data_IF_848027741484
#
_entry.id   IF_848027741484
#
_cell.length_a   1.000
_cell.length_b   1.000
_cell.length_c   1.000
_cell.angle_alpha   90.00
_cell.angle_beta   90.00
_cell.angle_gamma   90.00
#
_symmetry.space_group_name_H-M   'P 1'
#
loop_
_entity.id
_entity.type
_entity.pdbx_description
1 polymer ?
#
# COMPACT_ATOMS: atom_id res chain seq x y z
N UNK A 1 12.24 -5.24 5.75
CA UNK A 1 11.91 -5.80 7.02
C UNK A 1 11.12 -5.19 8.18
N UNK A 2 10.27 -5.59 8.75
CA UNK A 2 9.01 -4.68 9.53
C UNK A 2 9.21 -5.07 11.45
N UNK A 3 9.12 -4.40 11.56
CA UNK A 3 8.93 -4.80 13.83
C UNK A 3 7.98 -5.86 13.46
N UNK A 4 8.53 -7.12 14.04
CA UNK A 4 7.53 -7.69 15.07
C UNK A 4 6.84 -7.43 16.34
N UNK A 5 7.04 -6.65 17.10
CA UNK A 5 6.67 -6.07 17.76
C UNK A 5 5.45 -4.75 17.61
N UNK A 6 5.45 -4.60 16.24
CA UNK A 6 4.20 -3.61 15.89
C UNK A 6 2.64 -4.23 16.03
N UNK A 7 2.18 -3.16 16.82
CA UNK A 7 0.11 -3.05 17.13
C UNK A 7 -0.35 -2.38 16.22
N UNK A 8 -1.29 -2.63 16.06
CA UNK A 8 -2.63 -1.41 15.91
C UNK A 8 -2.93 -1.35 17.61
N UNK A 9 -3.86 -0.58 17.72
CA UNK A 9 -4.55 0.11 18.28
C UNK A 9 -5.78 -0.91 19.18
N UNK A 10 -5.54 -1.77 18.58
CA UNK A 10 -6.84 -3.18 19.02
C UNK A 10 -6.17 -3.70 19.05
N UNK A 11 -4.91 -4.52 19.05
CA UNK A 11 -4.19 -5.53 19.66
C UNK A 11 -3.51 -5.71 18.55
N UNK A 12 -4.36 -6.04 17.13
CA UNK A 12 -3.88 -6.33 16.16
C UNK A 12 -2.20 -6.73 15.92
N UNK A 13 -1.53 -7.57 14.81
CA UNK A 13 -0.04 -7.27 15.21
C UNK A 13 -0.03 -6.94 13.37
N UNK A 14 0.65 -5.38 13.28
CA UNK A 14 1.14 -4.70 11.90
C UNK A 14 1.93 -5.66 11.15
N UNK A 15 1.26 -6.37 9.99
CA UNK A 15 2.26 -7.07 9.28
C UNK A 15 2.46 -6.54 7.71
N UNK A 16 3.09 -7.48 6.66
CA UNK A 16 3.40 -6.65 5.42
C UNK A 16 2.35 -6.94 5.13
N UNK A 17 0.97 -7.48 4.99
CA UNK A 17 -0.56 -7.65 4.18
C UNK A 17 -1.03 -6.17 4.26
N UNK A 18 -0.76 -5.70 5.62
CA UNK A 18 -1.68 -4.44 6.15
C UNK A 18 -0.72 -3.50 4.87
N UNK A 19 0.06 -3.68 4.69
CA UNK A 19 0.80 -2.37 3.69
C UNK A 19 0.53 -2.68 1.71
N UNK A 20 0.33 -4.21 1.79
CA UNK A 20 -0.45 -4.64 0.70
C UNK A 20 -1.48 -4.38 0.31
N UNK A 21 -2.38 -4.43 1.44
CA UNK A 21 -3.35 -3.51 1.26
C UNK A 21 -3.51 -2.24 1.26
N UNK A 22 -3.13 -1.94 1.78
CA UNK A 22 -3.34 0.25 1.66
C UNK A 22 -2.81 0.27 0.67
N UNK A 23 -1.99 0.39 -0.08
CA UNK A 23 -1.07 0.40 -1.16
C UNK A 23 -1.97 -0.08 -2.45
N UNK A 24 -2.30 -0.97 -2.56
CA UNK A 24 -3.62 -1.35 -3.63
C UNK A 24 -4.56 -0.56 -3.20
N UNK A 25 -5.24 -0.14 -2.17
CA UNK A 25 -6.12 0.87 -2.24
C UNK A 25 -5.99 1.73 -2.63
N UNK A 26 -5.01 2.45 -2.53
CA UNK A 26 -4.27 3.59 -3.26
C UNK A 26 -4.27 3.77 -3.96
N UNK A 27 -3.84 2.82 -5.01
CA UNK A 27 -4.00 2.52 -6.46
C UNK A 27 -5.07 2.88 -6.92
N UNK A 28 -6.03 1.95 -6.49
CA UNK A 28 -7.27 1.73 -7.16
C UNK A 28 -8.49 3.26 -7.32
N UNK A 29 -7.97 3.51 -8.63
CA UNK A 29 -8.84 4.72 -9.21
C UNK A 29 -10.04 5.08 -8.59
N UNK A 30 -11.20 3.41 -8.28
CA UNK A 30 -12.40 3.76 -8.08
C UNK A 30 -12.18 4.27 -6.68
N UNK A 31 -11.34 4.32 -5.66
CA UNK A 31 -11.13 4.99 -4.60
C UNK A 31 -11.16 6.55 -3.89
N UNK A 32 -10.82 7.26 -5.73
CA UNK A 32 -10.10 8.51 -6.02
C UNK A 32 -9.58 8.70 -4.94
N UNK A 33 -8.44 8.43 -4.14
CA UNK A 33 -7.54 8.81 -3.20
C UNK A 33 -7.03 9.36 -3.63
N UNK A 34 -6.82 10.72 -2.82
CA UNK A 34 -6.10 11.80 -2.86
C UNK A 34 -4.40 11.12 -2.89
N UNK A 35 -3.46 11.72 -3.18
CA UNK A 35 -2.02 11.20 -3.70
C UNK A 35 -1.85 9.91 -4.28
N UNK A 36 -2.94 9.40 -5.13
CA UNK A 36 -2.78 8.10 -5.85
C UNK A 36 -1.88 8.49 -7.01
N UNK A 37 -1.04 9.49 -7.35
CA UNK A 37 -0.87 9.59 -8.63
C UNK A 37 0.91 9.42 -7.90
N UNK A 38 1.30 9.62 -6.59
CA UNK A 38 2.41 9.41 -6.30
C UNK A 38 2.97 7.61 -6.57
N UNK A 39 1.80 6.92 -7.25
CA UNK A 39 2.86 5.69 -7.48
C UNK A 39 3.07 5.97 -9.06
N UNK A 40 2.63 6.49 -9.77
CA UNK A 40 3.42 7.26 -11.15
C UNK A 40 4.51 6.76 -11.07
N UNK A 41 5.13 5.98 -12.03
CA UNK A 41 6.40 5.72 -12.21
C UNK A 41 7.02 5.99 -10.56
N UNK A 42 6.37 5.30 -9.82
CA UNK A 42 7.35 5.26 -8.48
C UNK A 42 7.56 3.15 -8.32
N UNK A 43 6.07 2.40 -8.01
CA UNK A 43 6.27 1.44 -7.92
C UNK A 43 5.09 0.72 -9.05
N UNK A 44 6.49 -0.55 -9.42
CA UNK A 44 5.98 -1.48 -10.79
C UNK A 44 4.47 -1.44 -11.19
N UNK A 45 3.95 -1.18 -12.26
CA UNK A 45 2.53 -1.06 -12.82
C UNK A 45 2.11 0.00 -12.02
N UNK A 46 2.66 0.70 -11.29
CA UNK A 46 1.85 1.98 -10.95
C UNK A 46 1.50 3.44 -11.69
N UNK A 47 1.70 3.72 -12.24
CA UNK A 47 1.88 4.15 -14.04
C UNK A 47 0.39 3.15 -14.59
N UNK A 48 0.41 1.72 -14.97
CA UNK A 48 -0.92 1.59 -15.38
C UNK A 48 -2.22 1.53 -14.96
N UNK A 49 -1.76 1.44 -13.90
CA UNK A 49 -2.57 0.78 -12.63
C UNK A 49 -4.04 2.47 -12.48
N UNK A 50 -2.97 3.59 -12.42
CA UNK A 50 -3.66 4.58 -12.24
C UNK A 50 -4.47 4.99 -13.84
N UNK A 51 -3.71 4.50 -14.58
CA UNK A 51 -4.33 4.58 -15.84
C UNK A 51 -5.30 3.67 -16.45
N UNK A 52 -5.99 2.91 -15.51
CA UNK A 52 -6.86 1.84 -15.59
C UNK A 52 -6.46 0.68 -16.91
N UNK A 53 -5.23 0.97 -17.41
CA UNK A 53 -4.54 -0.69 -18.04
C UNK A 53 -4.61 -1.40 -17.45
N UNK A 54 -4.61 -1.55 -15.56
CA UNK A 54 -3.88 -3.06 -14.68
C UNK A 54 -4.95 -2.72 -13.99
N UNK A 55 -4.66 -4.04 -13.10
CA UNK A 55 -5.69 -4.47 -11.75
C UNK A 55 -4.76 -3.74 -10.62
N UNK A 56 -5.01 -3.36 -10.12
CA UNK A 56 -4.67 -2.73 -8.51
C UNK A 56 -4.00 -3.93 -7.50
N UNK A 57 -4.22 -5.38 -7.99
CA UNK A 57 -3.51 -6.56 -7.94
C UNK A 57 -2.25 -6.85 -8.12
N UNK A 58 -2.19 -6.20 -9.52
CA UNK A 58 -1.21 -6.27 -9.69
C UNK A 58 0.51 -5.19 -9.75
N UNK A 59 -0.09 -4.57 -8.65
CA UNK A 59 0.72 -3.43 -8.15
C UNK A 59 2.16 -3.84 -7.41
N UNK A 60 3.59 -3.75 -8.02
CA UNK A 60 4.63 -4.25 -7.39
C UNK A 60 4.83 -4.23 -6.03
N UNK A 61 3.95 -4.47 -5.12
CA UNK A 61 4.15 -4.93 -3.63
C UNK A 61 3.66 -5.99 -3.22
N UNK A 62 4.81 -7.15 -2.72
CA UNK A 62 4.75 -8.14 -2.15
C UNK A 62 4.54 -8.35 -0.33
N UNK A 63 3.78 -9.18 0.36
CA UNK A 63 4.44 -9.94 1.21
C UNK A 63 4.67 -11.83 1.30
N UNK A 64 6.36 -11.49 1.40
CA UNK A 64 6.78 -12.57 1.55
C UNK A 64 6.70 -13.46 2.47
N UNK A 65 6.60 -12.45 3.66
CA UNK A 65 6.13 -13.40 5.07
C UNK A 65 5.72 -11.94 5.57
N UNK A 66 4.94 -12.21 6.76
CA UNK A 66 4.00 -11.08 8.03
C UNK A 66 5.18 -10.13 8.35
N UNK A 67 6.28 -10.23 8.22
CA UNK A 67 7.14 -9.12 8.36
C UNK A 67 7.97 -8.69 7.07
N UNK A 68 7.74 -8.99 6.02
CA UNK A 68 8.60 -9.37 4.66
C UNK A 68 7.81 -8.44 3.96
N UNK A 69 8.42 -6.94 3.52
CA UNK A 69 7.79 -6.31 2.49
C UNK A 69 8.87 -6.38 1.18
N UNK A 70 8.30 -7.11 0.00
CA UNK A 70 8.91 -6.44 -0.79
C UNK A 70 8.19 -5.66 -2.05
N UNK A 71 8.78 -4.17 -2.63
CA UNK A 71 8.42 -3.86 -3.33
C UNK A 71 9.44 -3.68 -4.50
N UNK A 72 8.97 -3.74 -5.84
CA UNK A 72 9.37 -3.13 -7.01
C UNK A 72 9.34 -2.03 -7.35
N UNK A 73 10.52 -1.45 -8.04
CA UNK A 73 10.29 -0.55 -8.97
C UNK A 73 9.81 0.02 -10.42
N UNK A 74 9.32 0.87 -10.14
CA UNK A 74 9.04 0.83 -11.98
C UNK A 74 10.29 1.49 -12.86
N UNK A 75 11.17 1.80 -12.01
CA UNK A 75 12.60 2.82 -12.59
C UNK A 75 13.10 3.34 -10.94
N UNK A 76 14.63 3.64 -10.97
CA UNK A 76 15.11 3.96 -9.87
C UNK A 76 14.44 5.60 -9.37
N UNK A 77 14.11 5.38 -8.10
CA UNK A 77 13.33 6.74 -7.93
C UNK A 77 14.02 6.55 -6.61
N UNK A 78 14.98 8.02 -6.49
CA UNK A 78 16.24 8.51 -5.16
C UNK A 78 15.19 8.72 -4.44
N UNK A 79 14.21 9.38 -4.31
CA UNK A 79 13.10 9.65 -2.82
C UNK A 79 12.59 9.18 -2.78
N UNK A 80 11.86 7.36 -3.18
CA UNK A 80 11.10 6.56 -2.75
C UNK A 80 11.05 6.07 -1.45
N UNK A 81 12.35 6.13 -0.50
CA UNK A 81 12.35 6.15 1.05
C UNK A 81 11.58 7.10 1.90
N UNK A 82 11.64 8.55 1.14
CA UNK A 82 10.89 9.75 1.56
C UNK A 82 9.33 9.22 1.75
N UNK A 83 8.62 9.05 0.23
CA UNK A 83 7.41 8.34 0.22
C UNK A 83 7.35 7.33 1.50
N UNK A 84 7.87 6.69 1.59
CA UNK A 84 7.47 5.19 2.49
C UNK A 84 7.10 6.35 4.56
N UNK A 85 7.38 7.61 4.50
CA UNK A 85 7.75 8.25 5.89
C UNK A 85 6.31 9.39 5.48
N UNK A 86 5.79 9.32 4.44
CA UNK A 86 4.21 10.02 3.84
C UNK A 86 3.04 9.55 3.80
N UNK A 87 2.37 10.05 4.55
CA UNK A 87 0.68 9.31 5.23
C UNK A 87 0.02 8.65 4.28
N UNK A 88 -0.21 8.76 2.90
CA UNK A 88 -0.66 7.51 2.01
C UNK A 88 0.02 6.46 2.09
N UNK A 89 1.11 6.72 1.87
CA UNK A 89 1.95 5.19 2.52
C UNK A 89 1.90 4.23 3.53
N UNK A 90 1.24 4.49 4.44
CA UNK A 90 1.09 3.70 5.74
C UNK A 90 0.14 2.70 5.71
N UNK A 91 0.40 1.75 6.18
CA UNK A 91 -0.79 0.84 6.59
C UNK A 91 -1.67 1.33 6.92
N UNK A 92 -2.80 0.41 6.69
CA UNK A 92 -3.86 0.27 7.08
C UNK A 92 -4.67 -1.22 7.31
N UNK A 93 -5.23 -1.70 8.83
CA UNK A 93 -5.95 -2.93 9.17
C UNK A 93 -6.47 -3.22 8.20
N UNK A 94 -6.77 -4.08 7.54
CA UNK A 94 -7.58 -5.25 6.63
C UNK A 94 -9.25 -5.37 7.02
N UNK A 95 -8.77 -5.66 8.37
CA UNK A 95 -9.52 -6.52 8.99
C UNK A 95 -10.81 -5.75 9.60
N UNK A 96 -10.07 -4.65 9.74
CA UNK A 96 -10.85 -3.21 10.24
C UNK A 96 -11.56 -2.45 9.27
N UNK A 97 -10.59 -2.44 8.18
CA UNK A 97 -11.42 -1.45 7.04
C UNK A 97 -12.62 -2.39 6.51
N UNK A 98 -12.29 -3.78 6.62
CA UNK A 98 -13.92 -4.73 5.59
C UNK A 98 -15.17 -4.47 6.68
N UNK A 99 -14.44 -4.08 8.22
CA UNK A 99 -15.43 -4.32 9.02
C UNK A 99 -16.53 -2.84 9.21
N UNK A 100 -15.81 -2.02 9.07
CA UNK A 100 -16.32 -0.56 9.04
C UNK A 100 -16.73 -0.38 7.03
N UNK A 101 -16.04 -0.76 6.31
CA UNK A 101 -17.10 -0.63 4.98
C UNK A 101 -16.96 0.42 5.06
N UNK A 102 -18.35 1.31 4.06
CA UNK A 102 -18.69 2.53 3.97
C UNK A 102 -18.48 3.93 5.00
N UNK A 103 -18.51 3.13 6.29
CA UNK A 103 -18.12 3.97 7.71
C UNK A 103 -16.80 4.01 7.72
N UNK A 104 -15.81 3.31 6.85
CA UNK A 104 -14.47 3.61 6.77
C UNK A 104 -13.72 4.90 6.00
N UNK A 105 -13.94 5.87 6.87
CA UNK A 105 -13.36 6.94 6.14
C UNK A 105 -13.95 7.90 4.89
#
# INVERSE_FOLDING_TARGET
>A
KLREDGKWSNGDAVTANDFVFAWRKLANPKNQANYFFLLEGTILNGTAITKEEKAPEELGVKALDDYTLEVTLEKPVPYFTSLLAFSPFFPQNEAFVKEKGQAYG
#
